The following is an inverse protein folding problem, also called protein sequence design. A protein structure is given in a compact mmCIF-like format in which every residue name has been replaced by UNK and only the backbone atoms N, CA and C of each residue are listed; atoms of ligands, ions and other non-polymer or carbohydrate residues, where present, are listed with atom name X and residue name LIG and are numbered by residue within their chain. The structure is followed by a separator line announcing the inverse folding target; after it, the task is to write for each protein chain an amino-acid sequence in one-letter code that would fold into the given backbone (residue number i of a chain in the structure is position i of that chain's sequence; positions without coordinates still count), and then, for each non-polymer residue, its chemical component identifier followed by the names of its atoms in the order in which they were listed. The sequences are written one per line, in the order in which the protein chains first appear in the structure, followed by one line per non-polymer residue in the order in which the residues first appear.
data_IF_108322629822
#
_entry.id   IF_108322629822
#
_cell.length_a   1.000
_cell.length_b   1.000
_cell.length_c   1.000
_cell.angle_alpha   90.00
_cell.angle_beta   90.00
_cell.angle_gamma   90.00
#
_symmetry.space_group_name_H-M   'P 1'
#
loop_
_entity.id
_entity.type
_entity.pdbx_description
1 polymer ?
#
# COMPACT_ATOMS: atom_id res chain seq x y z
N UNK A 1 1.64 19.23 -8.27
CA UNK A 1 1.50 18.00 -8.51
C UNK A 1 0.32 17.76 -8.76
N UNK A 2 -0.37 17.03 -10.16
CA UNK A 2 -1.93 17.21 -10.16
C UNK A 2 -2.34 16.41 -9.75
N UNK A 3 -3.39 16.52 -8.90
CA UNK A 3 -4.95 15.31 -8.38
C UNK A 3 -4.67 13.53 -9.85
N UNK A 4 -5.22 12.81 -9.27
CA UNK A 4 -5.43 11.89 -9.50
C UNK A 4 -6.62 12.02 -10.72
N UNK A 5 -6.74 11.13 -11.35
CA UNK A 5 -7.84 11.57 -12.91
C UNK A 5 -8.12 10.17 -13.10
N UNK A 6 -9.22 9.87 -14.09
CA UNK A 6 -9.77 8.69 -14.87
C UNK A 6 -8.73 8.21 -15.58
N UNK A 7 -7.71 9.03 -16.30
CA UNK A 7 -7.13 8.51 -17.28
C UNK A 7 -5.69 8.41 -17.02
N UNK A 8 -5.59 9.22 -15.61
CA UNK A 8 -4.07 8.66 -14.61
C UNK A 8 -3.97 7.99 -14.26
N UNK A 9 -3.09 6.81 -15.07
CA UNK A 9 -2.62 5.35 -14.79
C UNK A 9 -1.61 5.03 -15.38
N UNK A 10 -0.63 5.28 -14.36
CA UNK A 10 0.88 4.96 -14.64
C UNK A 10 1.02 3.13 -14.49
N UNK A 11 1.44 2.43 -15.69
CA UNK A 11 1.93 1.48 -15.88
C UNK A 11 2.94 1.08 -15.61
N UNK A 12 3.64 0.57 -14.30
CA UNK A 12 5.09 -0.14 -14.35
C UNK A 12 5.42 -1.25 -14.85
N UNK A 13 4.45 -2.12 -14.92
CA UNK A 13 4.99 -3.52 -15.65
C UNK A 13 4.01 -4.37 -16.29
N UNK A 14 3.31 -5.13 -17.71
CA UNK A 14 2.19 -5.41 -17.98
C UNK A 14 3.05 -6.70 -18.26
N UNK A 15 2.20 -8.14 -18.27
CA UNK A 15 1.99 -9.36 -19.04
C UNK A 15 1.14 -9.82 -19.15
N UNK A 16 0.95 -11.48 -19.66
CA UNK A 16 -0.11 -12.06 -19.80
C UNK A 16 -0.96 -12.25 -18.75
N UNK A 17 -0.24 -12.18 -17.84
CA UNK A 17 -0.81 -12.84 -16.34
C UNK A 17 -1.18 -11.82 -15.26
N UNK A 18 -0.36 -10.51 -15.49
CA UNK A 18 0.17 -9.34 -14.72
C UNK A 18 0.11 -8.28 -14.88
N UNK A 19 -0.32 -7.43 -14.22
CA UNK A 19 -0.14 -5.66 -14.66
C UNK A 19 0.14 -5.43 -13.35
N UNK A 20 1.17 -4.33 -13.07
CA UNK A 20 1.64 -3.47 -11.98
C UNK A 20 1.53 -2.20 -12.07
N UNK A 21 0.70 -1.65 -11.36
CA UNK A 21 0.91 -0.13 -11.66
C UNK A 21 1.00 0.55 -10.71
N UNK A 22 1.75 2.00 -10.86
CA UNK A 22 2.24 2.39 -10.13
C UNK A 22 0.61 3.87 -9.40
N UNK A 23 -0.20 3.26 -8.34
CA UNK A 23 -0.85 3.74 -7.87
C UNK A 23 -0.98 4.97 -7.40
N UNK A 24 -1.99 5.75 -8.00
CA UNK A 24 -1.76 7.66 -7.09
C UNK A 24 -2.10 7.58 -6.11
N UNK A 25 -1.05 8.86 -5.44
CA UNK A 25 -1.99 9.61 -3.83
C UNK A 25 -3.41 9.88 -3.59
N UNK A 26 -3.87 9.27 -2.38
CA UNK A 26 -5.16 9.29 -2.79
C UNK A 26 -6.33 8.92 -3.49
N UNK A 27 -6.25 7.76 -4.23
CA UNK A 27 -7.23 6.82 -4.64
C UNK A 27 -7.23 5.77 -3.90
N UNK A 28 -8.64 5.41 -3.71
CA UNK A 28 -9.09 4.07 -3.10
C UNK A 28 -8.48 3.36 -4.56
N UNK A 29 -8.54 1.66 -3.90
CA UNK A 29 -8.40 0.70 -4.89
C UNK A 29 -9.26 0.09 -5.03
N UNK A 30 -10.87 -0.32 -4.71
CA UNK A 30 -11.98 -0.28 -4.74
C UNK A 30 -12.92 0.60 -4.15
N UNK A 31 -14.03 0.68 -4.70
CA UNK A 31 -15.03 1.14 -3.63
C UNK A 31 -16.60 0.53 -3.82
N UNK A 32 -17.31 0.44 -2.87
CA UNK A 32 -18.89 0.19 -2.93
C UNK A 32 -19.68 0.91 -3.35
N UNK A 33 -19.00 2.47 -2.96
CA UNK A 33 -19.92 3.69 -2.30
C UNK A 33 -20.32 4.07 -4.01
N UNK A 34 -22.00 4.53 -4.69
CA UNK A 34 -21.79 4.83 -6.44
C UNK A 34 -21.21 6.15 -6.42
N UNK A 35 -21.18 6.89 -5.55
CA UNK A 35 -20.68 8.22 -5.14
C UNK A 35 -19.25 8.50 -5.69
N UNK A 36 -18.35 7.39 -5.36
CA UNK A 36 -17.03 7.59 -5.23
C UNK A 36 -16.22 6.55 -6.93
N UNK A 37 -16.64 7.84 -8.11
CA UNK A 37 -16.37 7.65 -9.25
C UNK A 37 -14.92 7.52 -9.74
N UNK A 38 -13.83 7.53 -8.94
CA UNK A 38 -12.20 7.70 -8.96
C UNK A 38 -11.71 6.46 -8.12
N UNK A 39 -11.66 5.50 -8.58
CA UNK A 39 -10.79 4.45 -8.07
C UNK A 39 -9.83 3.58 -8.80
N UNK A 40 -8.70 2.88 -8.72
CA UNK A 40 -8.12 2.08 -9.08
C UNK A 40 -8.75 1.41 -10.05
N UNK A 41 -9.32 0.80 -9.56
CA UNK A 41 -10.76 0.10 -10.02
C UNK A 41 -11.23 0.75 -11.18
N UNK A 42 -11.60 2.13 -11.12
CA UNK A 42 -12.52 2.82 -12.60
C UNK A 42 -11.43 3.01 -13.40
N UNK A 43 -10.32 3.34 -12.50
CA UNK A 43 -8.96 3.51 -13.67
C UNK A 43 -8.45 2.35 -14.57
N UNK A 44 -8.05 1.31 -13.99
CA UNK A 44 -8.57 0.08 -14.99
C UNK A 44 -9.43 -0.18 -15.92
N UNK A 45 -10.26 -0.10 -15.24
CA UNK A 45 -11.86 -0.21 -16.51
C UNK A 45 -11.99 0.30 -17.31
N UNK A 46 -11.27 1.90 -17.28
CA UNK A 46 -11.44 2.72 -18.66
C UNK A 46 -10.40 2.70 -19.53
N UNK A 47 -8.92 2.30 -18.83
CA UNK A 47 -7.82 2.08 -19.64
C UNK A 47 -7.92 0.64 -20.11
N UNK A 48 -8.63 -0.35 -19.20
CA UNK A 48 -8.30 -1.86 -20.09
C UNK A 48 -9.40 -2.80 -19.73
N UNK A 49 -10.83 -2.05 -20.72
CA UNK A 49 -11.94 -2.61 -19.88
C UNK A 49 -12.29 -3.92 -20.96
N UNK A 50 -11.03 -4.13 -21.53
CA UNK A 50 -11.16 -6.24 -22.11
C UNK A 50 -10.36 -6.70 -21.12
N UNK A 51 -9.71 -6.43 -20.11
CA UNK A 51 -9.15 -7.00 -18.80
C UNK A 51 -9.98 -6.81 -17.44
N UNK A 52 -11.30 -6.75 -17.80
CA UNK A 52 -12.32 -6.64 -16.98
C UNK A 52 -12.98 -8.34 -16.70
N UNK A 53 -12.67 -8.58 -15.72
CA UNK A 53 -13.03 -9.89 -15.26
C UNK A 53 -14.28 -10.59 -14.62
N UNK A 54 -15.53 -10.87 -15.93
CA UNK A 54 -17.16 -10.45 -14.96
C UNK A 54 -16.61 -11.57 -13.93
N UNK A 55 -16.59 -12.54 -13.54
CA UNK A 55 -16.37 -13.52 -12.35
C UNK A 55 -16.06 -12.73 -11.17
N UNK A 56 -15.24 -11.29 -11.12
CA UNK A 56 -15.26 -10.78 -9.73
C UNK A 56 -16.17 -9.91 -9.58
N UNK A 57 -16.41 -9.62 -8.26
CA UNK A 57 -17.23 -8.12 -7.82
C UNK A 57 -16.68 -6.48 -8.32
N UNK A 58 -15.29 -6.65 -8.15
CA UNK A 58 -14.97 -5.53 -8.81
C UNK A 58 -14.75 -5.21 -10.40
N UNK A 59 -14.29 -6.68 -11.20
CA UNK A 59 -13.44 -6.69 -12.56
C UNK A 59 -12.17 -7.05 -12.89
N UNK A 60 -11.33 -7.24 -11.06
CA UNK A 60 -10.17 -7.12 -11.20
C UNK A 60 -9.61 -7.80 -9.98
N UNK A 61 -8.34 -8.13 -10.10
CA UNK A 61 -8.09 -9.20 -9.03
C UNK A 61 -6.47 -8.77 -8.00
N UNK A 62 -7.17 -7.89 -6.99
CA UNK A 62 -6.11 -7.43 -6.94
C UNK A 62 -5.51 -8.10 -5.71
N UNK A 63 -3.89 -8.53 -6.01
CA UNK A 63 -3.14 -9.62 -5.55
C UNK A 63 -2.66 -8.68 -3.90
N UNK A 64 -2.67 -7.57 -3.57
CA UNK A 64 -2.67 -7.18 -2.19
C UNK A 64 -3.23 -5.61 -2.55
N UNK A 65 -3.55 -4.86 -0.89
CA UNK A 65 -3.55 -3.49 -0.73
C UNK A 65 -2.70 -2.84 -0.45
N UNK A 66 -2.90 -1.37 -0.38
CA UNK A 66 -2.23 0.16 -0.48
C UNK A 66 -2.82 0.85 -0.02
N UNK A 67 -2.99 1.41 1.22
CA UNK A 67 -4.05 2.52 1.87
C UNK A 67 -4.19 3.91 0.99
N UNK A 68 -5.23 4.34 0.96
CA UNK A 68 -5.31 5.62 0.35
C UNK A 68 -4.46 6.79 -0.47
N UNK A 69 -4.16 6.96 0.50
CA UNK A 69 -3.09 8.32 0.31
C UNK A 69 -1.48 7.92 0.08
N UNK A 70 -1.33 6.05 0.18
CA UNK A 70 -0.26 5.46 -0.36
C UNK A 70 0.06 5.57 -1.76
N UNK A 71 0.94 5.89 -2.43
CA UNK A 71 1.15 5.58 -4.19
C UNK A 71 1.92 4.41 -3.50
N UNK A 72 2.51 3.80 -5.01
CA UNK A 72 3.03 2.94 -5.46
C UNK A 72 2.86 1.85 -6.28
N UNK A 73 3.41 0.91 -6.38
CA UNK A 73 3.18 0.00 -6.69
C UNK A 73 2.29 -1.12 -6.37
N UNK A 74 1.37 -1.47 -8.09
CA UNK A 74 0.36 -2.19 -6.86
C UNK A 74 0.18 -3.31 -8.14
N UNK A 75 0.11 -4.18 -7.59
CA UNK A 75 0.03 -5.71 -8.64
C UNK A 75 -1.48 -5.86 -8.55
N UNK A 76 -1.67 -6.38 -10.02
CA UNK A 76 -3.05 -6.90 -10.03
C UNK A 76 -3.32 -8.13 -11.10
N UNK A 77 -3.40 -9.52 -10.80
CA UNK A 77 -3.54 -10.38 -11.85
C UNK A 77 -4.93 -10.73 -12.58
N UNK A 78 -4.48 -10.94 -13.89
CA UNK A 78 -5.44 -10.78 -15.18
C UNK A 78 -6.04 -12.06 -15.06
N UNK A 79 -5.61 -13.55 -14.35
CA UNK A 79 -6.32 -14.47 -14.72
C UNK A 79 -6.34 -14.83 -13.28
N UNK A 80 -7.30 -16.37 -12.85
CA UNK A 80 -7.55 -17.01 -12.16
C UNK A 80 -6.61 -17.61 -11.70
N UNK A 81 -5.60 -18.35 -12.39
CA UNK A 81 -3.73 -19.07 -12.46
C UNK A 81 -2.96 -17.78 -11.30
N UNK A 82 -2.76 -16.95 -11.84
CA UNK A 82 -2.09 -16.00 -11.91
C UNK A 82 -1.99 -15.29 -10.39
N UNK A 83 -3.64 -15.24 -9.67
CA UNK A 83 -4.46 -14.85 -8.48
C UNK A 83 -3.68 -16.08 -7.68
N UNK A 84 -4.08 -16.74 -8.13
CA UNK A 84 -3.78 -18.32 -7.10
C UNK A 84 -2.06 -18.20 -6.25
N UNK A 85 -1.22 -17.69 -7.88
CA UNK A 85 0.29 -17.91 -7.60
C UNK A 85 0.65 -16.85 -6.74
N UNK A 86 -0.09 -15.56 -6.87
CA UNK A 86 0.45 -14.15 -6.09
C UNK A 86 -0.01 -14.22 -5.09
N UNK A 87 -0.99 -15.05 -4.53
CA UNK A 87 -1.61 -15.26 -3.08
C UNK A 87 -1.03 -16.03 -2.27
N UNK A 88 -0.73 -17.44 -3.14
CA UNK A 88 0.33 -18.05 -2.50
C UNK A 88 2.28 -17.58 -2.04
N UNK A 89 2.48 -17.06 -2.97
CA UNK A 89 3.72 -15.68 -2.65
C UNK A 89 3.43 -14.90 -1.66
N UNK A 90 2.45 -13.84 -1.61
CA UNK A 90 2.25 -13.22 -0.19
C UNK A 90 1.67 -13.92 0.89
N UNK A 91 0.62 -15.03 0.97
CA UNK A 91 0.56 -15.76 2.40
C UNK A 91 2.23 -16.48 2.70
N UNK A 92 2.56 -17.19 1.82
CA UNK A 92 3.69 -17.63 2.18
C UNK A 92 5.33 -16.89 2.59
N UNK A 93 4.99 -15.66 2.31
CA UNK A 93 5.98 -14.28 2.85
C UNK A 93 7.43 -14.16 1.48
N UNK A 94 7.10 -14.85 0.57
CA UNK A 94 7.90 -14.77 -0.20
C UNK A 94 8.08 -13.53 -1.28
N UNK A 95 7.18 -12.60 -0.92
CA UNK A 95 7.02 -11.17 -2.08
C UNK A 95 8.10 -10.37 -0.48
N UNK A 96 8.69 -9.46 -1.46
CA UNK A 96 9.79 -8.44 -1.26
C UNK A 96 8.93 -7.07 -1.33
N UNK A 97 8.75 -6.15 -0.46
CA UNK A 97 8.25 -4.80 -0.38
C UNK A 97 9.05 -3.68 0.01
N UNK A 98 9.21 -2.68 -0.71
CA UNK A 98 10.04 -1.19 0.02
C UNK A 98 9.36 -0.39 -0.35
N UNK A 99 9.20 0.97 0.33
CA UNK A 99 8.99 1.78 0.42
C UNK A 99 9.45 2.98 0.57
N UNK A 100 9.26 4.25 0.25
CA UNK A 100 9.58 5.87 0.54
C UNK A 100 9.26 6.02 1.09
N UNK A 101 9.83 6.86 2.18
CA UNK A 101 8.76 7.93 3.30
C UNK A 101 9.62 9.40 3.32
N UNK A 102 9.17 10.39 3.74
CA UNK A 102 9.80 11.58 4.70
C UNK A 102 9.24 10.98 5.89
N UNK A 103 9.51 11.14 6.95
CA UNK A 103 9.58 11.15 8.47
C UNK A 103 9.79 12.20 9.05
N UNK A 104 9.37 12.07 10.16
CA UNK A 104 9.13 14.32 10.71
C UNK A 104 10.87 13.95 11.80
N UNK A 105 11.38 15.06 11.94
CA UNK A 105 13.02 15.05 12.48
C UNK A 105 14.09 14.32 11.89
N UNK A 106 15.49 14.30 12.55
CA UNK A 106 16.61 13.77 11.71
C UNK A 106 16.75 12.74 12.52
N UNK A 107 16.56 11.47 11.90
CA UNK A 107 16.85 9.99 12.47
C UNK A 107 18.54 9.65 12.68
N UNK A 108 19.02 9.39 14.05
CA UNK A 108 20.57 9.24 14.10
C UNK A 108 21.05 8.14 13.33
N UNK A 109 20.37 7.09 13.48
CA UNK A 109 21.20 5.71 13.39
C UNK A 109 20.34 5.54 11.81
N UNK A 110 22.15 5.11 10.92
CA UNK A 110 21.81 5.22 9.72
C UNK A 110 21.01 4.01 8.88
N UNK A 111 20.85 2.83 9.94
CA UNK A 111 19.96 1.88 9.85
C UNK A 111 19.65 0.78 11.29
N UNK A 112 17.68 0.97 11.28
CA UNK A 112 17.29 0.50 12.52
C UNK A 112 16.15 -0.56 11.76
N UNK A 113 16.24 -1.66 12.76
CA UNK A 113 15.14 -2.86 12.80
C UNK A 113 13.66 -2.04 13.92
N UNK A 114 12.70 -1.90 13.30
CA UNK A 114 11.78 -1.69 14.09
C UNK A 114 11.10 -2.99 14.68
N UNK A 115 10.99 -3.23 15.71
CA UNK A 115 10.13 -4.36 16.28
C UNK A 115 8.83 -3.98 17.65
N UNK A 116 8.15 -3.63 17.05
CA UNK A 116 6.30 -3.28 18.08
C UNK A 116 6.04 -4.29 17.53
N UNK A 117 5.02 -5.20 18.21
CA UNK A 117 3.86 -5.89 17.49
C UNK A 117 2.47 -4.75 18.12
N UNK A 118 1.84 -4.62 16.39
CA UNK A 118 1.00 -3.96 16.17
C UNK A 118 -0.72 -4.47 16.06
N UNK A 119 -1.38 -3.79 17.51
CA UNK A 119 -2.63 -4.49 17.55
C UNK A 119 -3.67 -3.27 16.99
N UNK A 120 -4.92 -3.67 17.19
CA UNK A 120 -6.17 -2.80 17.19
C UNK A 120 -6.66 -1.78 18.10
N UNK A 121 -6.75 -0.12 17.50
CA UNK A 121 -6.79 0.07 18.75
C UNK A 121 -8.20 0.32 19.35
N UNK A 122 -8.85 0.42 20.17
CA UNK A 122 -10.41 0.65 21.01
C UNK A 122 -10.86 1.74 21.48
N UNK A 123 -9.67 2.43 21.79
CA UNK A 123 -10.07 3.86 22.31
C UNK A 123 -9.88 5.40 21.80
N UNK A 124 -9.68 5.25 20.54
CA UNK A 124 -9.23 6.53 19.42
C UNK A 124 -10.21 6.17 18.51
N UNK A 125 -11.13 5.22 18.20
CA UNK A 125 -11.86 4.93 16.37
C UNK A 125 -11.30 4.77 15.30
N UNK A 126 -11.86 5.83 14.38
CA UNK A 126 -11.46 5.86 13.48
C UNK A 126 -10.45 6.79 13.31
N UNK A 127 -9.80 7.43 13.84
CA UNK A 127 -8.46 8.44 13.59
C UNK A 127 -7.33 7.86 13.93
N UNK A 128 -6.94 6.93 14.69
CA UNK A 128 -6.13 5.70 14.32
C UNK A 128 -6.81 4.71 14.97
N UNK A 129 -6.23 3.52 13.98
CA UNK A 129 -7.38 2.50 14.07
C UNK A 129 -6.02 1.24 14.44
N UNK A 130 -4.49 1.70 14.83
CA UNK A 130 -3.71 0.84 14.66
C UNK A 130 -2.89 1.22 15.91
N UNK A 131 -2.33 0.36 16.67
CA UNK A 131 -1.56 0.70 17.86
C UNK A 131 -0.80 -0.54 18.27
N UNK A 132 0.79 0.39 19.08
CA UNK A 132 1.83 -0.47 18.99
C UNK A 132 1.19 -1.17 21.00
N UNK A 133 1.76 -2.39 20.95
CA UNK A 133 1.67 -3.77 22.20
C UNK A 133 2.32 -2.48 23.53
N UNK A 134 1.33 -2.83 23.99
CA UNK A 134 1.60 -1.61 25.51
C UNK A 134 0.66 -0.36 25.63
N UNK A 135 0.22 0.31 24.57
CA UNK A 135 -0.56 1.20 24.10
C UNK A 135 -2.28 0.95 24.74
N UNK A 136 -2.66 1.75 25.90
CA UNK A 136 -4.16 1.91 26.15
C UNK A 136 -5.34 1.10 24.96
N UNK A 137 -5.59 0.41 25.09
CA UNK A 137 -7.16 -0.03 24.26
C UNK A 137 -6.23 -1.33 23.33
N UNK A 138 -4.93 -1.49 23.02
CA UNK A 138 -4.86 -1.94 22.15
C UNK A 138 -4.97 -3.66 22.27
N UNK A 139 -5.49 -4.12 21.55
CA UNK A 139 -6.30 -5.51 21.27
C UNK A 139 -5.52 -6.52 20.11
N UNK A 140 -5.42 -7.49 20.41
CA UNK A 140 -5.18 -8.87 19.67
C UNK A 140 -3.53 -8.44 18.95
N UNK A 141 -2.39 -7.48 19.50
CA UNK A 141 -1.15 -7.36 18.84
C UNK A 141 -0.67 -8.48 18.35
N UNK A 142 0.00 -8.31 16.92
CA UNK A 142 0.13 -9.09 16.27
C UNK A 142 2.17 -8.68 15.87
N UNK A 143 2.67 -9.83 15.93
CA UNK A 143 4.51 -9.18 15.76
C UNK A 143 4.53 -8.53 14.21
N UNK A 144 5.38 -7.85 14.58
CA UNK A 144 5.67 -6.73 12.85
C UNK A 144 7.11 -6.51 13.01
N UNK A 145 7.50 -6.50 12.01
CA UNK A 145 9.23 -6.10 12.14
C UNK A 145 8.93 -5.34 10.45
N UNK A 146 9.68 -3.84 10.71
CA UNK A 146 10.17 -3.57 9.42
C UNK A 146 11.71 -2.84 9.79
N UNK A 147 12.88 -2.82 8.52
CA UNK A 147 13.50 -2.46 8.33
C UNK A 147 13.91 -0.67 7.76
N UNK A 148 14.50 -0.03 8.40
CA UNK A 148 14.21 1.39 8.19
C UNK A 148 16.19 1.65 7.79
N UNK A 149 16.20 2.29 6.45
CA UNK A 149 17.04 2.90 6.13
C UNK A 149 17.39 4.21 6.16
N UNK A 150 18.34 4.93 6.67
CA UNK A 150 18.17 6.24 6.31
C UNK A 150 18.86 6.71 4.84
N UNK A 151 18.10 7.31 4.09
CA UNK A 151 18.89 8.17 2.98
C UNK A 151 19.60 9.05 2.69
N UNK A 152 18.45 10.35 3.34
CA UNK A 152 19.06 11.75 3.44
C UNK A 152 18.37 12.83 4.40
N UNK A 153 19.14 13.40 4.92
CA UNK A 153 18.53 14.41 6.23
C UNK A 153 18.39 15.58 5.20
N UNK A 154 17.06 16.47 5.42
CA UNK A 154 16.67 17.26 5.19
C UNK A 154 15.75 18.45 6.04
N UNK A 155 15.48 19.32 5.12
CA UNK A 155 13.75 19.83 5.55
C UNK A 155 12.88 19.83 4.70
N UNK A 156 11.51 19.69 5.06
CA UNK A 156 10.28 19.81 4.27
C UNK A 156 9.11 20.71 4.66
N UNK A 157 8.66 21.58 3.62
CA UNK A 157 8.14 23.07 4.40
C UNK A 157 8.63 23.66 5.67
N UNK A 158 9.90 23.76 6.11
CA UNK A 158 10.39 24.17 6.98
C UNK A 158 11.04 23.64 8.09
N UNK A 159 10.36 22.45 8.57
CA UNK A 159 10.61 21.03 9.31
C UNK A 159 11.94 19.97 8.89
N UNK A 160 12.60 19.91 10.31
CA UNK A 160 13.24 18.86 9.62
C UNK A 160 12.86 17.49 9.24
N UNK A 161 13.28 16.86 8.33
CA UNK A 161 12.45 15.63 8.29
C UNK A 161 14.51 14.40 7.88
N UNK A 162 13.86 13.33 7.75
CA UNK A 162 14.59 12.03 7.09
C UNK A 162 13.79 11.65 6.09
N UNK A 163 14.25 11.47 4.91
CA UNK A 163 14.35 10.88 3.62
C UNK A 163 14.21 9.35 4.23
N UNK A 164 14.05 8.12 4.37
CA UNK A 164 13.91 7.25 4.42
C UNK A 164 13.59 5.41 3.08
N UNK A 165 13.92 4.92 3.23
CA UNK A 165 13.83 3.42 2.86
C UNK A 165 13.35 2.57 4.10
N UNK A 166 12.13 2.17 4.08
CA UNK A 166 11.43 1.15 4.96
C UNK A 166 11.19 -0.24 3.74
N UNK A 167 11.25 -1.41 4.74
CA UNK A 167 11.45 -2.43 4.09
C UNK A 167 10.59 -3.29 5.14
N UNK A 168 9.20 -3.03 4.87
CA UNK A 168 8.23 -4.47 6.11
C UNK A 168 8.62 -6.27 5.85
N UNK A 169 8.79 -6.62 6.56
CA UNK A 169 9.17 -7.79 6.99
C UNK A 169 7.76 -8.96 7.06
N UNK A 170 7.06 -7.77 7.59
CA UNK A 170 5.39 -8.59 8.21
C UNK A 170 4.58 -7.22 7.38
N UNK A 171 3.12 -7.69 6.89
CA UNK A 171 2.22 -7.20 6.67
C UNK A 171 0.66 -7.13 6.55
#
# INVERSE_FOLDING_TARGET
MEPGTIDNLSILYQSSDFIVVNKHWDIRIDSKMWYETLTLQSQLKYRFPELADPDTYYGFRFCHQLDFSTSGALCVALNKAAAGSAYKCFKDRLVTKAYLALVRGHVGQSRMTIRYAIGKNTTEGMTHMMCIDGTEGCENPKPCQSELIVLEHGSYSGDPVTKVLLQPLTG
#
